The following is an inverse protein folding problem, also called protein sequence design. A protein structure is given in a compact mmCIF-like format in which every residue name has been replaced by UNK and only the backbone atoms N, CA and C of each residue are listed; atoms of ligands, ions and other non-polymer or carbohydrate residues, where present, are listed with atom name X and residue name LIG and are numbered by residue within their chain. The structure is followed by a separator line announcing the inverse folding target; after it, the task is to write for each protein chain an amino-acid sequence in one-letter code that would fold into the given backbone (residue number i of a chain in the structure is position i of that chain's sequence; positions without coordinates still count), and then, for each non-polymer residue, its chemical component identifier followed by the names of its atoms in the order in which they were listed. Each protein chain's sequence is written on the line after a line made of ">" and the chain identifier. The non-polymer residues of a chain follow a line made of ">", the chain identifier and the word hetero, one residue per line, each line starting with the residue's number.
data_IF_593563633076
#
_entry.id   IF_593563633076
#
_cell.length_a   1.000
_cell.length_b   1.000
_cell.length_c   1.000
_cell.angle_alpha   90.00
_cell.angle_beta   90.00
_cell.angle_gamma   90.00
#
_symmetry.space_group_name_H-M   'P 1'
#
loop_
_entity.id
_entity.type
_entity.pdbx_description
1 polymer ?
#
# COMPACT_ATOMS: atom_id res chain seq x y z
N UNK A 1 -5.32 -42.64 3.91
CA UNK A 1 -5.56 -41.80 2.41
C UNK A 1 -4.38 -40.90 2.97
N UNK A 2 -3.78 -40.84 1.61
CA UNK A 2 -3.08 -39.50 1.52
C UNK A 2 -4.46 -38.56 1.23
N UNK A 3 -4.12 -37.32 2.53
CA UNK A 3 -4.83 -35.74 2.28
C UNK A 3 -4.38 -35.29 0.59
N UNK A 4 -5.88 -34.86 0.35
CA UNK A 4 -5.46 -33.55 -0.52
C UNK A 4 -4.84 -32.88 -0.23
N UNK A 5 -4.19 -32.19 -1.74
CA UNK A 5 -3.28 -31.03 -1.79
C UNK A 5 -4.08 -30.13 -1.34
N UNK A 6 -5.49 -29.41 -1.53
CA UNK A 6 -6.10 -28.80 -0.81
C UNK A 6 -5.99 -28.94 0.77
N UNK A 7 -6.38 -30.14 1.66
CA UNK A 7 -6.16 -30.44 2.71
C UNK A 7 -4.90 -30.21 3.56
N UNK A 8 -4.17 -30.16 2.47
CA UNK A 8 -3.07 -29.89 3.24
C UNK A 8 -2.63 -28.29 3.41
N UNK A 9 -3.05 -27.87 2.32
CA UNK A 9 -3.30 -26.26 2.06
C UNK A 9 -3.42 -25.67 3.57
N UNK A 10 -5.22 -26.73 3.76
CA UNK A 10 -5.53 -25.65 4.90
C UNK A 10 -5.13 -26.67 6.51
N UNK A 11 -4.76 -27.14 6.51
CA UNK A 11 -3.97 -28.02 7.35
C UNK A 11 -2.54 -26.29 8.31
N UNK A 12 -3.36 -26.43 9.58
CA UNK A 12 -2.83 -25.21 10.34
C UNK A 12 -1.19 -25.79 10.58
N UNK A 13 -0.50 -24.54 10.18
CA UNK A 13 0.70 -24.39 10.17
C UNK A 13 1.53 -24.84 8.91
N UNK A 14 0.78 -25.06 8.00
CA UNK A 14 1.40 -25.51 6.65
C UNK A 14 1.56 -24.42 5.85
N UNK A 15 0.95 -22.84 5.85
CA UNK A 15 0.99 -21.47 5.56
C UNK A 15 1.79 -20.81 6.51
N UNK A 16 2.99 -20.69 5.85
CA UNK A 16 3.75 -19.54 6.30
C UNK A 16 3.23 -18.25 5.84
N UNK A 17 4.23 -16.54 6.64
CA UNK A 17 3.40 -15.84 6.46
C UNK A 17 5.06 -14.52 6.50
N UNK A 18 5.09 -13.80 5.30
CA UNK A 18 6.43 -12.81 5.52
C UNK A 18 5.73 -11.42 5.47
N UNK A 19 6.42 -10.33 5.70
CA UNK A 19 5.92 -8.94 5.57
C UNK A 19 6.67 -8.18 4.82
N UNK A 20 5.89 -7.64 4.09
CA UNK A 20 7.25 -6.59 3.28
C UNK A 20 6.80 -5.00 3.92
N UNK A 21 7.95 -4.23 4.14
CA UNK A 21 6.90 -2.76 4.23
C UNK A 21 6.42 -2.08 3.11
N UNK A 22 5.57 -1.25 3.39
CA UNK A 22 5.15 -0.14 2.81
C UNK A 22 5.65 1.31 3.46
N UNK A 23 6.74 2.07 2.68
CA UNK A 23 7.31 3.23 3.17
C UNK A 23 6.09 4.45 2.32
N UNK A 24 6.56 5.87 3.08
CA UNK A 24 6.22 7.06 3.04
C UNK A 24 7.08 7.64 1.99
N UNK A 25 7.21 7.96 0.54
CA UNK A 25 7.70 8.55 0.05
C UNK A 25 7.77 10.20 0.16
N UNK A 26 8.04 11.09 1.36
CA UNK A 26 7.55 12.62 1.72
C UNK A 26 9.40 13.01 2.00
N UNK A 27 10.49 13.14 1.10
CA UNK A 27 11.59 13.66 1.17
C UNK A 27 12.77 12.67 2.18
N UNK A 28 11.69 12.02 2.74
CA UNK A 28 12.77 10.71 3.80
C UNK A 28 11.89 9.24 4.14
N UNK A 29 12.49 9.13 3.04
CA UNK A 29 12.35 7.47 2.84
C UNK A 29 12.41 6.41 4.37
N UNK A 30 12.32 7.08 5.28
CA UNK A 30 12.58 6.22 7.01
C UNK A 30 10.66 5.65 7.46
N UNK A 31 10.18 6.37 7.15
CA UNK A 31 8.90 6.38 7.27
C UNK A 31 8.40 5.05 6.81
N UNK A 32 7.83 4.16 7.61
CA UNK A 32 6.85 2.97 7.79
C UNK A 32 6.01 3.36 7.70
N UNK A 33 4.83 2.43 6.57
CA UNK A 33 3.63 2.79 6.53
C UNK A 33 2.57 1.95 7.44
N UNK A 34 2.85 0.73 6.43
CA UNK A 34 2.15 -0.35 6.64
C UNK A 34 3.07 -1.35 6.21
N UNK A 35 2.44 -2.78 6.78
CA UNK A 35 3.10 -4.01 6.36
C UNK A 35 2.42 -5.01 5.41
N UNK A 36 2.74 -5.09 4.14
CA UNK A 36 1.87 -6.41 3.46
C UNK A 36 1.94 -7.66 3.99
N UNK A 37 1.22 -8.77 4.74
CA UNK A 37 1.29 -9.73 4.52
C UNK A 37 0.95 -10.75 3.73
N UNK A 38 2.45 -11.25 3.17
CA UNK A 38 2.17 -11.98 2.06
C UNK A 38 2.57 -13.91 2.58
N UNK A 39 1.58 -14.36 2.22
CA UNK A 39 1.07 -15.66 2.50
C UNK A 39 2.16 -16.63 1.75
N UNK A 40 3.11 -17.58 2.24
CA UNK A 40 3.90 -18.77 1.16
C UNK A 40 3.12 -20.05 1.99
N UNK A 41 3.24 -20.61 0.87
CA UNK A 41 2.34 -21.96 0.81
C UNK A 41 3.06 -22.76 1.74
N UNK A 42 2.77 -24.70 1.74
CA UNK A 42 3.89 -25.88 2.55
C UNK A 42 5.04 -25.70 1.96
N UNK A 43 6.11 -25.27 2.60
CA UNK A 43 7.66 -25.48 2.79
C UNK A 43 8.08 -26.54 1.92
N UNK A 44 9.39 -26.30 1.31
CA UNK A 44 9.60 -27.51 0.32
C UNK A 44 8.82 -27.81 -0.38
N UNK A 45 7.56 -27.57 -0.96
CA UNK A 45 6.48 -27.90 -2.53
C UNK A 45 6.78 -26.47 -3.22
N UNK A 46 6.27 -26.70 -4.45
CA UNK A 46 6.53 -25.94 -5.30
C UNK A 46 5.32 -24.72 -4.94
N UNK A 47 4.26 -25.17 -4.22
CA UNK A 47 3.39 -24.11 -3.99
C UNK A 47 3.58 -23.43 -2.47
N UNK A 48 4.86 -23.63 -2.19
CA UNK A 48 5.60 -22.18 -1.45
C UNK A 48 5.52 -20.95 -1.78
N UNK A 49 5.60 -21.21 -3.35
CA UNK A 49 5.19 -19.63 -4.15
C UNK A 49 3.97 -19.68 -4.26
N UNK A 50 3.52 -17.62 -3.65
CA UNK A 50 2.55 -17.39 -3.82
C UNK A 50 1.93 -17.68 -4.93
N UNK A 51 2.33 -17.55 -6.32
CA UNK A 51 1.86 -17.69 -7.63
C UNK A 51 1.26 -18.73 -7.72
N UNK A 52 2.18 -19.81 -7.68
CA UNK A 52 1.86 -21.50 -7.84
C UNK A 52 0.60 -21.55 -6.79
N UNK A 53 0.67 -21.19 -5.91
CA UNK A 53 -0.17 -21.51 -4.72
C UNK A 53 -1.71 -21.18 -4.71
N UNK A 54 -1.99 -19.90 -5.49
CA UNK A 54 -3.36 -19.06 -5.60
C UNK A 54 -3.57 -19.28 -7.25
N UNK A 55 -2.48 -19.77 -7.77
CA UNK A 55 -3.53 -19.82 -9.33
C UNK A 55 -4.04 -21.45 -9.34
N UNK A 56 -3.57 -22.41 -7.96
CA UNK A 56 -4.50 -24.02 -7.77
C UNK A 56 -5.31 -23.61 -6.93
N UNK A 57 -5.81 -22.61 -5.90
CA UNK A 57 -6.57 -22.09 -5.18
C UNK A 57 -7.83 -21.76 -6.43
N UNK A 58 -6.92 -20.54 -7.24
CA UNK A 58 -8.29 -20.35 -8.28
C UNK A 58 -8.55 -21.58 -9.36
N UNK A 59 -8.12 -22.35 -9.65
CA UNK A 59 -8.33 -23.58 -10.23
C UNK A 59 -9.41 -24.18 -9.59
N UNK A 60 -9.49 -24.55 -8.03
CA UNK A 60 -9.91 -25.43 -7.64
C UNK A 60 -11.42 -24.43 -7.07
N UNK A 61 -11.49 -23.09 -7.28
CA UNK A 61 -12.41 -22.17 -6.46
C UNK A 61 -12.77 -22.52 -5.32
N UNK A 62 -11.50 -22.27 -4.31
CA UNK A 62 -11.14 -22.61 -3.11
C UNK A 62 -11.10 -21.35 -2.61
N UNK A 63 -10.80 -20.20 -3.22
CA UNK A 63 -10.53 -18.63 -2.95
C UNK A 63 -11.27 -18.29 -1.40
N UNK A 64 -12.47 -18.64 -1.15
CA UNK A 64 -13.27 -18.43 0.42
C UNK A 64 -12.96 -19.25 1.38
N UNK A 65 -12.16 -20.22 1.13
CA UNK A 65 -11.33 -21.57 1.95
C UNK A 65 -10.47 -20.98 2.64
N UNK A 66 -9.42 -20.73 1.25
CA UNK A 66 -8.03 -20.36 1.51
C UNK A 66 -7.51 -19.11 2.56
N UNK A 67 -8.45 -18.04 1.70
CA UNK A 67 -8.21 -16.66 2.58
C UNK A 67 -8.73 -16.88 4.19
N UNK A 68 -9.70 -17.56 4.65
CA UNK A 68 -9.49 -17.59 5.78
C UNK A 68 -8.59 -18.71 5.87
N UNK A 69 -7.91 -18.96 5.59
CA UNK A 69 -6.50 -20.00 6.17
C UNK A 69 -5.58 -19.15 5.90
N UNK A 70 -5.49 -18.00 5.28
CA UNK A 70 -4.49 -17.14 4.95
C UNK A 70 -4.69 -16.16 6.14
N UNK A 71 -5.87 -15.80 6.40
CA UNK A 71 -6.21 -14.44 7.51
C UNK A 71 -6.13 -15.22 8.90
N UNK A 72 -6.21 -16.15 9.14
CA UNK A 72 -5.67 -17.17 10.42
C UNK A 72 -4.53 -17.07 10.27
N UNK A 73 -3.71 -17.45 9.82
CA UNK A 73 -1.82 -17.63 9.86
C UNK A 73 -1.57 -16.21 9.80
N UNK A 74 -1.88 -15.32 9.24
CA UNK A 74 -1.60 -14.07 9.08
C UNK A 74 -1.73 -13.37 11.02
N UNK A 75 -2.85 -13.37 11.33
CA UNK A 75 -3.48 -12.75 12.32
C UNK A 75 -2.23 -13.67 13.13
N UNK A 76 -1.45 -14.91 13.41
CA UNK A 76 -1.14 -15.63 14.17
C UNK A 76 0.41 -14.95 14.42
N UNK A 77 0.71 -14.67 13.05
CA UNK A 77 2.09 -14.23 12.89
C UNK A 77 2.08 -12.80 13.06
N UNK A 78 1.00 -12.06 13.05
CA UNK A 78 1.40 -10.22 13.15
C UNK A 78 1.07 -10.33 14.91
N UNK A 79 1.16 -11.55 15.72
CA UNK A 79 0.63 -11.03 16.95
C UNK A 79 1.74 -10.12 17.67
N UNK A 80 2.86 -10.61 17.32
CA UNK A 80 4.66 -9.78 17.55
C UNK A 80 4.32 -8.29 16.98
N UNK A 81 4.21 -7.86 16.23
CA UNK A 81 4.47 -6.39 15.36
C UNK A 81 3.93 -5.51 16.15
N UNK A 82 4.42 -4.34 15.95
CA UNK A 82 3.80 -3.30 17.11
C UNK A 82 2.96 -3.16 16.66
N UNK A 83 1.62 -2.51 17.25
CA UNK A 83 0.20 -1.93 17.33
C UNK A 83 0.20 -0.91 16.25
N UNK A 84 1.32 0.00 16.22
CA UNK A 84 1.63 1.52 15.28
C UNK A 84 1.54 0.86 14.28
N UNK A 85 1.42 -0.42 13.35
CA UNK A 85 1.53 -0.81 12.28
C UNK A 85 0.44 -1.21 11.27
N UNK A 86 -0.17 -0.89 10.24
CA UNK A 86 -1.20 -1.37 9.98
C UNK A 86 -0.83 -2.73 9.23
N UNK A 87 -1.63 -4.12 8.96
CA UNK A 87 -1.43 -4.92 8.09
C UNK A 87 -2.24 -5.51 6.99
N UNK A 88 -1.84 -5.32 5.78
CA UNK A 88 -2.56 -5.07 4.32
C UNK A 88 -2.71 -6.48 4.33
N UNK A 89 -3.66 -7.14 4.22
CA UNK A 89 -3.99 -8.42 4.14
C UNK A 89 -4.81 -8.79 2.30
N UNK A 90 -4.46 -9.35 1.55
CA UNK A 90 -5.21 -10.02 0.52
C UNK A 90 -6.31 -10.78 0.64
N UNK A 91 -7.45 -10.76 0.24
CA UNK A 91 -8.26 -11.09 0.03
C UNK A 91 -9.10 -11.12 -1.94
N UNK A 92 -9.62 -11.95 -2.26
CA UNK A 92 -10.40 -12.21 -3.59
C UNK A 92 -11.41 -11.68 -3.37
N UNK A 93 -11.80 -10.84 -4.30
CA UNK A 93 -13.26 -10.56 -4.28
C UNK A 93 -14.48 -11.75 -4.64
N UNK A 94 -14.12 -12.91 -4.61
CA UNK A 94 -14.97 -13.55 -5.15
C UNK A 94 -15.13 -14.06 -3.64
N UNK A 95 -14.37 -14.48 -2.40
CA UNK A 95 -14.56 -14.42 -1.54
C UNK A 95 -15.56 -13.46 -0.17
N UNK A 96 -15.26 -12.36 -0.83
CA UNK A 96 -16.29 -11.07 -0.15
C UNK A 96 -17.47 -11.12 -0.75
N UNK A 97 -17.69 -11.30 -2.16
CA UNK A 97 -19.04 -11.92 -2.66
C UNK A 97 -19.62 -13.19 -2.30
N UNK A 98 -19.22 -14.01 -1.74
CA UNK A 98 -19.65 -15.20 -1.44
C UNK A 98 -19.64 -15.83 0.26
N UNK A 99 -18.92 -14.65 0.78
CA UNK A 99 -18.97 -14.97 2.30
C UNK A 99 -19.89 -13.86 3.28
N UNK A 100 -21.06 -13.84 3.73
CA UNK A 100 -21.80 -12.90 4.23
C UNK A 100 -20.95 -13.06 5.67
N UNK A 101 -20.31 -13.53 6.06
CA UNK A 101 -19.80 -13.67 7.72
C UNK A 101 -18.49 -13.19 7.57
N UNK A 102 -17.46 -12.86 6.50
CA UNK A 102 -16.25 -12.83 6.42
C UNK A 102 -15.96 -11.34 7.63
N UNK A 103 -16.78 -10.55 7.92
CA UNK A 103 -16.32 -9.69 8.52
C UNK A 103 -15.53 -9.89 10.02
N UNK A 104 -17.14 -10.91 10.00
CA UNK A 104 -17.21 -11.71 11.90
C UNK A 104 -16.21 -12.61 12.08
N UNK A 105 -15.78 -12.96 10.59
CA UNK A 105 -14.67 -14.07 11.00
C UNK A 105 -13.40 -13.05 10.95
N UNK A 106 -12.85 -12.39 10.06
CA UNK A 106 -12.17 -11.33 10.27
C UNK A 106 -11.72 -10.75 11.90
N UNK A 107 -12.99 -10.50 12.78
CA UNK A 107 -13.00 -10.27 13.61
C UNK A 107 -12.86 -11.01 14.69
N UNK A 108 -13.03 -11.94 14.85
CA UNK A 108 -12.94 -12.98 15.83
C UNK A 108 -11.32 -13.47 15.15
N UNK A 109 -10.88 -13.57 14.03
CA UNK A 109 -9.12 -13.80 14.50
C UNK A 109 -8.29 -12.96 14.57
N UNK A 110 -8.66 -11.58 14.24
CA UNK A 110 -8.34 -10.56 14.79
C UNK A 110 -7.98 -10.79 16.53
N UNK A 111 -9.33 -10.75 16.81
CA UNK A 111 -9.38 -10.64 18.99
C UNK A 111 -8.85 -11.52 19.15
N UNK A 112 -8.79 -12.60 18.83
CA UNK A 112 -8.17 -13.93 19.40
C UNK A 112 -6.60 -13.57 19.48
N UNK A 113 -6.47 -12.85 18.71
CA UNK A 113 -4.16 -12.36 18.58
C UNK A 113 -4.26 -11.03 19.40
N UNK A 114 -5.02 -10.49 20.00
CA UNK A 114 -5.31 -9.12 20.23
C UNK A 114 -4.76 -7.91 19.29
N UNK A 115 -5.53 -8.30 18.01
CA UNK A 115 -5.35 -7.28 16.78
C UNK A 115 -6.44 -6.56 16.40
N UNK A 116 -6.58 -4.93 16.95
CA UNK A 116 -7.70 -4.27 16.27
C UNK A 116 -7.82 -4.21 15.27
N UNK A 117 -8.95 -4.12 14.66
CA UNK A 117 -9.17 -4.32 13.18
C UNK A 117 -8.85 -2.41 12.47
N UNK A 118 -9.08 -2.00 12.99
CA UNK A 118 -8.43 -0.57 12.70
C UNK A 118 -6.87 -0.49 11.88
N UNK A 119 -6.29 -1.76 12.62
CA UNK A 119 -4.95 -1.96 11.76
C UNK A 119 -5.10 -2.46 10.79
N UNK A 120 -5.83 -3.50 10.18
CA UNK A 120 -6.10 -3.70 9.11
C UNK A 120 -6.70 -2.86 7.63
N UNK A 121 -5.82 -2.86 6.46
CA UNK A 121 -6.74 -2.98 5.32
C UNK A 121 -6.49 -4.10 4.37
N UNK A 122 -8.18 -4.50 3.74
CA UNK A 122 -8.01 -5.40 3.35
C UNK A 122 -7.75 -4.95 1.28
N UNK A 123 -6.92 -6.09 0.78
CA UNK A 123 -6.91 -5.45 -0.19
C UNK A 123 -7.08 -6.59 -1.39
N UNK A 124 -8.43 -5.70 -2.19
CA UNK A 124 -9.03 -6.59 -2.64
C UNK A 124 -8.45 -7.53 -4.04
N UNK A 125 -8.33 -8.45 -4.21
CA UNK A 125 -7.20 -9.08 -5.65
C UNK A 125 -8.53 -9.54 -6.10
N UNK A 126 -8.87 -8.72 -7.72
CA UNK A 126 -9.66 -9.13 -8.71
C UNK A 126 -9.32 -9.87 -9.67
N UNK A 127 -9.06 -11.17 -9.86
CA UNK A 127 -8.94 -12.35 -10.93
C UNK A 127 -9.87 -12.82 -11.16
N UNK A 128 -10.94 -12.32 -11.46
CA UNK A 128 -12.49 -13.38 -11.74
C UNK A 128 -13.28 -12.16 -11.37
N UNK A 129 -14.31 -12.00 -12.24
CA UNK A 129 -15.57 -10.97 -11.93
C UNK A 129 -16.64 -11.81 -11.31
N UNK A 130 -16.65 -11.52 -10.28
CA UNK A 130 -17.40 -11.13 -9.06
C UNK A 130 -18.64 -11.20 -9.29
N UNK A 131 -19.57 -12.47 -9.42
CA UNK A 131 -21.01 -12.45 -9.60
C UNK A 131 -21.85 -11.87 -8.67
N UNK A 132 -21.65 -11.60 -7.73
CA UNK A 132 -22.52 -11.12 -6.69
C UNK A 132 -22.12 -9.65 -5.99
N UNK A 133 -22.07 -8.40 -7.10
CA UNK A 133 -21.41 -7.41 -6.47
C UNK A 133 -22.26 -7.44 -5.47
N UNK A 134 -23.57 -6.61 -4.85
CA UNK A 134 -24.70 -6.39 -3.60
C UNK A 134 -23.84 -7.35 -2.83
N UNK A 135 -23.23 -8.47 -2.76
CA UNK A 135 -22.69 -8.77 -1.35
C UNK A 135 -21.32 -8.57 -1.29
N UNK A 136 -20.69 -8.39 -2.46
CA UNK A 136 -18.99 -7.53 -2.14
C UNK A 136 -19.43 -6.29 -1.54
N UNK A 137 -20.52 -5.25 -2.12
CA UNK A 137 -20.33 -3.65 -1.73
C UNK A 137 -20.78 -4.38 -0.07
N UNK A 138 -21.94 -4.99 0.49
CA UNK A 138 -22.03 -4.86 1.58
C UNK A 138 -20.73 -5.35 2.20
N UNK A 139 -20.06 -6.07 2.38
CA UNK A 139 -18.88 -6.95 3.11
C UNK A 139 -18.10 -5.31 3.40
N UNK A 140 -17.63 -4.89 1.87
CA UNK A 140 -16.86 -3.60 2.11
C UNK A 140 -17.29 -2.56 3.02
N UNK A 141 -18.34 -2.28 2.84
CA UNK A 141 -19.32 -1.23 3.38
C UNK A 141 -18.70 -1.43 5.51
N UNK A 142 -19.39 -2.38 5.40
CA UNK A 142 -19.33 -3.48 7.00
C UNK A 142 -17.81 -3.46 7.70
N UNK A 143 -16.91 -3.68 6.40
CA UNK A 143 -15.12 -3.46 6.85
C UNK A 143 -14.84 -2.31 7.42
N UNK A 144 -15.30 -1.39 6.29
CA UNK A 144 -15.42 0.33 6.52
C UNK A 144 -15.72 1.02 8.44
N UNK A 145 -17.08 0.08 8.29
CA UNK A 145 -17.69 0.58 10.00
C UNK A 145 -17.10 -0.34 10.63
N UNK A 146 -16.20 -0.89 10.68
CA UNK A 146 -15.43 -2.31 11.59
C UNK A 146 -14.08 -0.88 11.73
N UNK A 147 -14.18 0.31 10.91
CA UNK A 147 -12.18 0.85 10.50
C UNK A 147 -11.45 -0.03 9.55
N UNK A 148 -11.77 -0.91 9.25
CA UNK A 148 -10.96 -1.61 8.18
C UNK A 148 -10.81 -0.72 6.88
N UNK A 149 -9.21 -0.33 6.46
CA UNK A 149 -9.34 0.42 4.99
C UNK A 149 -9.95 -0.85 3.84
N UNK A 150 -9.33 -0.13 2.87
CA UNK A 150 -10.08 -0.91 1.61
C UNK A 150 -8.75 -0.66 0.47
N UNK A 151 -7.98 -1.28 0.02
CA UNK A 151 -7.33 -1.03 -1.44
C UNK A 151 -7.51 -2.00 -2.98
N UNK A 152 -7.81 -1.78 -3.53
CA UNK A 152 -7.89 -2.28 -5.06
C UNK A 152 -6.24 -2.26 -5.19
N UNK A 153 -6.18 -3.92 -5.33
CA UNK A 153 -4.81 -4.58 -6.34
C UNK A 153 -4.73 -4.37 -7.43
N UNK A 154 -3.50 -4.21 -8.46
CA UNK A 154 -3.32 -4.54 -10.27
C UNK A 154 -3.95 -3.80 -10.38
N UNK A 155 -4.06 -1.92 -10.05
CA UNK A 155 -5.17 -1.59 -10.79
C UNK A 155 -3.83 -0.72 -11.90
N UNK A 156 -5.17 -1.39 -13.18
CA UNK A 156 -4.36 -0.59 -14.70
C UNK A 156 -4.19 -2.41 -14.89
N UNK A 157 -3.83 -3.60 -14.43
CA UNK A 157 -3.44 -4.74 -15.00
C UNK A 157 -5.21 -5.46 -14.60
N UNK A 158 -5.33 -6.19 -16.16
CA UNK A 158 -6.64 -6.78 -16.39
C UNK A 158 -8.37 -6.23 -15.95
N UNK A 159 -8.45 -6.75 -14.27
CA UNK A 159 -9.98 -6.76 -14.03
C UNK A 159 -10.26 -5.61 -13.28
N UNK A 160 -9.13 -5.06 -12.40
CA UNK A 160 -9.61 -3.82 -12.16
C UNK A 160 -10.09 -2.48 -12.47
N UNK A 161 -10.90 -2.18 -12.82
CA UNK A 161 -11.70 -1.38 -13.67
C UNK A 161 -12.23 -0.06 -12.86
N UNK A 162 -12.45 1.36 -13.85
CA UNK A 162 -12.64 2.55 -13.17
C UNK A 162 -14.21 1.83 -12.34
N UNK A 163 -15.20 1.07 -12.89
CA UNK A 163 -16.27 0.62 -11.95
C UNK A 163 -16.09 0.32 -10.33
N UNK A 164 -15.15 -0.28 -10.44
CA UNK A 164 -14.57 -1.02 -9.18
C UNK A 164 -14.37 -0.10 -8.24
N UNK A 165 -13.46 0.94 -9.03
CA UNK A 165 -13.01 2.32 -8.34
C UNK A 165 -13.89 3.16 -7.59
N UNK A 166 -15.09 2.98 -8.41
CA UNK A 166 -16.22 4.11 -7.85
C UNK A 166 -17.14 3.20 -6.83
N UNK A 167 -17.09 2.09 -7.19
CA UNK A 167 -18.33 1.20 -6.36
C UNK A 167 -17.92 1.08 -4.84
N UNK A 168 -16.48 0.82 -4.65
CA UNK A 168 -15.47 0.38 -3.76
C UNK A 168 -15.18 1.91 -2.66
N UNK A 169 -14.87 2.46 -3.79
CA UNK A 169 -14.41 3.92 -2.98
C UNK A 169 -12.96 3.72 -2.32
N UNK A 170 -11.81 2.66 -2.70
CA UNK A 170 -10.60 2.60 -1.92
C UNK A 170 -10.15 3.70 -1.29
N UNK A 171 -9.41 3.17 -0.04
CA UNK A 171 -8.38 4.26 0.58
C UNK A 171 -7.00 4.17 -0.14
N UNK A 172 -7.08 3.25 -1.05
CA UNK A 172 -5.64 3.00 -1.88
C UNK A 172 -5.71 2.59 -3.32
N UNK A 173 -4.55 2.45 -4.28
CA UNK A 173 -4.69 2.20 -5.29
C UNK A 173 -2.98 1.48 -5.45
N UNK A 174 -2.89 0.60 -5.58
CA UNK A 174 -1.98 -0.34 -5.98
C UNK A 174 -1.73 -0.44 -7.34
N UNK A 175 -0.06 0.37 -7.81
CA UNK A 175 0.05 0.15 -8.99
C UNK A 175 1.00 -1.12 -9.25
N UNK A 176 1.00 -1.61 -9.78
CA UNK A 176 2.05 -2.80 -10.25
C UNK A 176 3.36 -2.48 -10.78
N UNK A 177 4.06 -3.59 -10.21
CA UNK A 177 5.10 -3.53 -11.03
C UNK A 177 5.43 -3.21 -12.45
N UNK A 178 4.97 -3.66 -13.15
CA UNK A 178 4.82 -3.77 -14.51
C UNK A 178 4.83 -2.09 -14.83
N UNK A 179 3.85 -1.40 -14.39
CA UNK A 179 3.96 0.11 -14.34
C UNK A 179 5.16 0.90 -14.15
N UNK A 180 5.43 0.38 -13.15
CA UNK A 180 6.81 0.82 -12.17
C UNK A 180 8.28 0.33 -12.55
N UNK A 181 8.30 -0.23 -13.07
CA UNK A 181 9.85 -0.83 -13.46
C UNK A 181 10.38 -0.28 -14.72
N UNK A 182 11.55 0.43 -14.79
CA UNK A 182 11.73 1.23 -15.77
C UNK A 182 11.22 2.29 -15.75
N UNK A 183 10.65 3.03 -15.59
CA UNK A 183 9.88 4.41 -15.09
C UNK A 183 10.64 5.14 -15.24
N UNK A 184 12.19 5.06 -14.69
CA UNK A 184 13.20 6.54 -15.33
C UNK A 184 13.60 6.48 -16.69
N UNK A 185 13.51 5.66 -17.30
CA UNK A 185 13.38 5.92 -18.85
C UNK A 185 12.41 5.90 -19.92
N UNK A 186 11.35 5.10 -19.45
CA UNK A 186 9.73 4.97 -20.06
C UNK A 186 8.69 6.40 -20.02
N UNK A 187 8.71 7.18 -20.83
CA UNK A 187 7.69 8.01 -20.46
C UNK A 187 6.26 7.29 -21.22
N UNK A 188 5.98 6.52 -21.74
CA UNK A 188 4.59 6.10 -22.13
C UNK A 188 4.20 5.39 -20.28
N UNK A 189 5.11 4.95 -19.34
CA UNK A 189 4.70 4.21 -18.10
C UNK A 189 4.56 5.47 -17.30
N UNK A 190 5.30 6.78 -17.49
CA UNK A 190 5.58 7.84 -16.78
C UNK A 190 3.64 8.16 -17.02
N UNK A 191 3.12 8.58 -18.30
CA UNK A 191 2.10 8.75 -18.31
C UNK A 191 0.75 8.31 -17.89
N UNK A 192 0.99 7.13 -17.67
CA UNK A 192 0.19 5.79 -16.91
C UNK A 192 0.36 6.19 -15.50
N UNK A 193 1.25 6.39 -14.73
CA UNK A 193 1.21 6.24 -13.30
C UNK A 193 0.78 8.16 -13.22
N UNK A 194 1.25 8.90 -13.56
CA UNK A 194 0.69 10.33 -13.57
C UNK A 194 -0.75 10.46 -13.62
N UNK A 195 -1.53 9.54 -14.45
CA UNK A 195 -2.86 9.58 -14.61
C UNK A 195 -3.76 8.47 -13.73
N UNK A 196 -2.75 7.61 -13.29
CA UNK A 196 -3.43 6.92 -11.82
C UNK A 196 -2.99 7.64 -10.97
N UNK A 197 -2.06 8.82 -10.79
CA UNK A 197 -2.19 9.81 -9.06
C UNK A 197 -3.44 10.62 -9.73
N UNK A 198 -3.51 11.28 -10.64
CA UNK A 198 -4.47 12.44 -10.84
C UNK A 198 -5.64 11.48 -10.23
N UNK A 199 -6.17 10.20 -11.11
CA UNK A 199 -7.81 9.72 -10.95
C UNK A 199 -7.44 9.50 -9.24
N UNK A 200 -6.55 9.18 -8.60
CA UNK A 200 -6.71 8.88 -7.05
C UNK A 200 -6.71 9.93 -6.34
N UNK A 201 -6.43 11.00 -6.58
CA UNK A 201 -6.29 12.16 -5.66
C UNK A 201 -7.80 12.69 -5.83
N UNK A 202 -8.22 12.50 -7.20
CA UNK A 202 -9.80 13.14 -7.43
C UNK A 202 -10.79 12.55 -6.89
N UNK A 203 -10.34 10.92 -6.80
CA UNK A 203 -11.52 10.17 -5.79
C UNK A 203 -10.96 10.63 -4.08
N UNK A 204 -9.91 10.54 -3.73
CA UNK A 204 -9.67 10.85 -2.14
C UNK A 204 -8.71 10.01 -1.74
N UNK A 205 -8.19 8.71 -2.64
CA UNK A 205 -7.27 8.05 -2.64
C UNK A 205 -5.86 8.28 -2.74
N UNK A 206 -4.86 7.32 -2.09
CA UNK A 206 -3.56 7.64 -2.27
C UNK A 206 -2.92 6.49 -3.23
N UNK A 207 -2.40 6.34 -4.02
CA UNK A 207 -1.30 5.37 -4.48
C UNK A 207 -0.24 4.62 -3.84
N UNK A 208 -0.22 3.07 -3.95
CA UNK A 208 0.98 2.78 -3.36
C UNK A 208 1.41 1.87 -4.55
N UNK A 209 2.65 2.47 -5.28
CA UNK A 209 3.35 1.55 -6.40
C UNK A 209 4.36 0.48 -5.86
N UNK A 210 4.42 -0.76 -6.20
CA UNK A 210 5.04 -1.94 -5.65
C UNK A 210 5.76 -2.18 -6.83
N UNK A 211 6.64 -3.19 -6.15
CA UNK A 211 7.93 -3.44 -6.65
C UNK A 211 8.98 -2.84 -7.14
N UNK A 212 9.12 -1.84 -6.85
CA UNK A 212 10.51 -0.83 -6.79
C UNK A 212 11.61 -1.44 -6.69
N UNK A 213 12.66 -1.71 -8.10
CA UNK A 213 13.63 -2.13 -7.89
C UNK A 213 15.14 -1.22 -7.61
N UNK A 214 14.61 -0.11 -8.65
CA UNK A 214 15.61 0.94 -8.50
C UNK A 214 15.68 2.07 -7.58
N UNK A 215 16.68 3.28 -7.59
CA UNK A 215 16.37 4.22 -7.04
C UNK A 215 15.96 5.09 -8.02
N UNK A 216 15.92 4.95 -9.33
CA UNK A 216 15.94 5.98 -10.23
C UNK A 216 14.25 6.04 -10.57
N UNK A 217 13.66 5.13 -10.14
CA UNK A 217 12.30 4.96 -10.41
C UNK A 217 11.74 5.51 -9.47
N UNK A 218 12.23 5.01 -7.96
CA UNK A 218 11.70 5.93 -7.14
C UNK A 218 11.52 7.65 -6.68
N UNK A 219 12.56 8.06 -7.69
CA UNK A 219 13.02 8.91 -7.23
C UNK A 219 11.79 9.78 -8.34
N UNK A 220 11.68 9.01 -9.91
CA UNK A 220 10.38 9.46 -10.75
C UNK A 220 9.37 9.70 -9.78
N UNK A 221 8.83 8.38 -9.16
CA UNK A 221 7.41 8.38 -8.73
C UNK A 221 7.45 9.24 -7.84
N UNK A 222 8.11 9.86 -6.34
CA UNK A 222 8.05 10.98 -5.76
C UNK A 222 8.14 12.27 -7.00
N UNK A 223 8.39 12.26 -7.54
CA UNK A 223 7.89 13.06 -8.78
C UNK A 223 6.79 13.45 -9.46
N UNK A 224 6.34 12.43 -9.51
CA UNK A 224 4.87 12.36 -10.35
C UNK A 224 3.77 12.14 -9.08
N UNK A 225 3.91 12.39 -7.67
CA UNK A 225 3.13 12.69 -6.44
C UNK A 225 2.66 11.15 -5.65
N UNK A 226 3.77 10.11 -6.40
CA UNK A 226 3.07 8.66 -5.49
C UNK A 226 3.83 8.84 -3.60
N UNK A 227 2.64 8.98 -3.18
CA UNK A 227 2.70 8.99 -1.77
C UNK A 227 3.68 7.64 -1.21
N UNK A 228 3.39 6.61 -1.68
CA UNK A 228 3.60 5.14 -0.77
C UNK A 228 3.97 4.40 -2.14
N UNK A 229 4.92 3.37 -0.93
CA UNK A 229 5.92 2.72 -2.13
C UNK A 229 6.10 1.69 -1.40
N UNK A 230 6.32 0.75 -2.04
CA UNK A 230 6.47 -1.06 -1.74
C UNK A 230 8.10 -1.69 -2.49
N UNK A 231 8.91 -1.17 -1.84
CA UNK A 231 10.42 -1.39 -2.81
C UNK A 231 11.01 -2.44 -2.56
N UNK A 232 11.68 -3.41 -3.36
CA UNK A 232 12.80 -4.51 -3.21
C UNK A 232 14.01 -4.02 -2.97
N UNK A 233 14.09 -2.66 -3.66
CA UNK A 233 15.79 -2.10 -3.60
C UNK A 233 15.70 -0.88 -1.85
N UNK A 234 14.79 -0.87 -0.98
CA UNK A 234 14.61 -0.48 0.41
C UNK A 234 14.94 -1.56 1.23
N UNK A 235 13.70 -2.83 1.37
CA UNK A 235 13.65 -3.85 1.88
C UNK A 235 12.85 -5.26 1.11
N UNK A 236 12.91 -6.04 1.48
CA UNK A 236 12.48 -7.51 0.60
C UNK A 236 11.04 -8.52 1.55
N UNK A 237 10.72 -8.83 1.77
CA UNK A 237 9.52 -9.80 2.54
C UNK A 237 10.41 -10.48 3.39
N UNK A 238 10.33 -10.70 4.68
CA UNK A 238 10.72 -11.44 5.29
C UNK A 238 9.63 -11.76 6.56
N UNK A 239 10.07 -12.67 7.13
CA UNK A 239 9.50 -13.15 8.68
C UNK A 239 9.51 -11.96 9.41
N UNK A 240 8.54 -11.92 10.13
CA UNK A 240 8.19 -10.89 11.39
C UNK A 240 9.40 -10.68 12.17
N UNK A 241 9.77 -11.97 12.54
CA UNK A 241 11.01 -12.07 13.72
C UNK A 241 12.25 -11.40 13.09
N UNK A 242 12.42 -11.45 11.88
CA UNK A 242 13.40 -11.74 11.10
C UNK A 242 13.24 -9.39 11.08
N UNK A 243 12.27 -9.19 10.49
CA UNK A 243 12.12 -7.86 10.56
C UNK A 243 11.96 -6.61 12.24
N UNK A 244 11.89 -7.78 12.73
CA UNK A 244 11.88 -7.03 14.40
C UNK A 244 13.38 -6.64 14.73
N UNK A 245 14.19 -7.97 13.88
CA UNK A 245 15.78 -8.28 14.60
C UNK A 245 16.46 -6.70 13.35
N UNK A 246 15.49 -6.43 12.70
CA UNK A 246 16.41 -5.20 11.83
C UNK A 246 16.70 -4.18 12.22
N UNK A 247 15.38 -3.59 13.47
CA UNK A 247 15.53 -2.42 13.92
C UNK A 247 14.54 -1.09 13.15
N UNK A 248 14.22 -1.87 11.91
CA UNK A 248 13.45 -1.02 11.13
C UNK A 248 12.23 -0.44 11.36
N UNK A 249 11.74 -1.40 12.66
CA UNK A 249 10.22 -0.94 13.03
C UNK A 249 10.42 -0.01 14.45
N UNK A 250 11.53 0.34 14.88
CA UNK A 250 11.91 1.23 15.60
C UNK A 250 11.79 2.60 15.40
N UNK A 251 12.59 2.68 13.67
CA UNK A 251 13.01 3.80 13.28
C UNK A 251 11.96 4.77 12.90
N UNK A 252 10.85 4.05 12.41
CA UNK A 252 9.17 4.53 12.30
C UNK A 252 8.69 5.42 13.72
N UNK A 253 9.73 5.63 14.77
CA UNK A 253 9.22 6.19 15.82
C UNK A 253 10.13 7.10 16.03
N UNK A 254 11.18 7.05 15.90
CA UNK A 254 12.64 8.29 15.78
C UNK A 254 12.21 9.37 14.48
N UNK A 255 11.56 10.71 15.02
CA UNK A 255 11.92 11.39 13.93
C UNK A 255 13.82 12.31 14.19
N UNK A 256 13.94 11.30 12.67
CA UNK A 256 15.45 12.12 12.76
C UNK A 256 15.90 13.80 12.74
N UNK A 257 16.21 13.97 14.04
CA UNK A 257 16.45 15.13 14.18
C UNK A 257 17.90 15.35 13.46
N UNK A 258 17.85 15.75 11.88
CA UNK A 258 19.23 15.61 11.59
C UNK A 258 19.47 17.06 11.80
N UNK A 259 21.35 17.04 12.34
CA UNK A 259 21.55 18.56 12.61
C UNK A 259 21.40 18.92 11.21
N UNK A 260 21.04 20.13 12.13
CA UNK A 260 21.19 21.89 11.12
C UNK A 260 22.65 22.13 11.60
N UNK A 261 23.86 22.14 10.43
CA UNK A 261 24.71 22.71 10.47
C UNK A 261 24.55 23.81 9.48
N UNK A 262 24.37 24.81 10.77
CA UNK A 262 24.28 26.29 10.10
C UNK A 262 24.48 27.10 8.85
N UNK A 263 23.67 27.67 8.56
CA UNK A 263 23.98 28.34 7.27
C UNK A 263 23.82 29.90 8.13
N UNK A 264 24.60 30.14 8.06
CA UNK A 264 24.31 32.06 8.81
C UNK A 264 24.35 32.70 7.77
N UNK A 265 22.86 33.14 6.84
CA UNK A 265 22.17 34.40 6.31
C UNK A 265 23.14 35.40 6.77
N UNK A 266 24.40 35.89 6.70
CA UNK A 266 24.67 37.31 6.91
C UNK A 266 23.20 38.34 6.11
N UNK A 267 22.88 38.58 7.42
CA UNK A 267 21.69 40.07 6.51
C UNK A 267 23.10 41.06 5.71
N UNK A 268 22.83 41.52 5.02
CA UNK A 268 23.18 43.03 4.50
C UNK A 268 22.91 44.60 5.15
N UNK A 269 24.11 44.76 5.63
CA UNK A 269 24.08 45.88 6.92
C UNK A 269 23.10 47.36 5.60
N UNK A 270 22.49 47.69 6.53
CA UNK A 270 21.88 48.75 5.92
C UNK A 270 22.09 49.83 6.03
N UNK A 271 23.05 51.05 5.70
CA UNK A 271 23.67 52.29 5.47
C UNK A 271 22.88 52.99 4.95
N UNK A 272 22.32 53.83 6.18
CA UNK A 272 21.49 55.00 6.08
C UNK A 272 22.59 56.10 5.60
N UNK A 273 22.22 57.22 4.86
CA UNK A 273 22.73 58.76 5.15
C UNK A 273 22.07 59.17 4.07
N UNK A 274 21.68 60.48 3.69
CA UNK A 274 20.61 61.34 3.66
C UNK A 274 21.09 62.27 2.55
N UNK A 275 19.92 63.13 1.75
CA UNK A 275 20.52 64.25 1.19
C UNK A 275 19.76 64.60 -0.20
N UNK A 276 18.80 65.45 0.26
CA UNK A 276 18.28 66.84 -0.60
C UNK A 276 18.13 66.52 -2.23
N UNK A 277 17.19 66.76 -2.59
CA UNK A 277 16.40 68.03 -2.80
C UNK A 277 16.02 68.52 -4.46
N UNK A 278 14.51 68.94 -4.90
CA UNK A 278 14.07 69.94 -6.06
C UNK A 278 14.06 68.85 -7.35
N UNK A 279 13.10 69.13 -8.03
CA UNK A 279 12.35 70.06 -8.13
C UNK A 279 11.44 69.77 -9.53
N UNK A 280 10.01 70.07 -9.37
CA UNK A 280 9.60 70.45 -10.55
C UNK A 280 9.28 69.54 -11.48
N UNK A 281 7.63 69.20 -11.98
CA UNK A 281 6.67 70.59 -12.52
C UNK A 281 6.56 69.57 -13.93
N UNK A 282 4.76 69.45 -14.19
CA UNK A 282 4.08 69.47 -15.41
C UNK A 282 4.07 68.56 -16.43
N UNK A 283 3.04 68.46 -16.88
CA UNK A 283 2.33 68.38 -17.52
C UNK A 283 2.22 66.71 -18.70
N UNK A 284 0.83 66.07 -18.50
CA UNK A 284 -0.35 66.29 -19.23
C UNK A 284 -0.59 65.90 -20.80
N UNK A 285 -1.09 65.26 -20.96
CA UNK A 285 -1.96 64.96 -22.38
C UNK A 285 -1.53 63.83 -22.63
N UNK A 286 -3.08 62.81 -23.18
CA UNK A 286 -3.57 62.73 -23.37
C UNK A 286 -3.42 61.97 -25.06
N UNK A 287 -4.29 60.67 -24.99
CA UNK A 287 -4.80 60.11 -26.19
C UNK A 287 -4.76 59.24 -27.64
N UNK A 288 -4.82 58.15 -27.51
CA UNK A 288 -4.61 57.13 -28.66
C UNK A 288 -4.97 56.10 -28.65
#
# INVERSE_FOLDING_TARGET
>A
MRKSLLETILDPGHLSVVFQPIFRLNGRLNQMHALEALVRGPQGTNFESAEVLFDYVRRKKAEPLVDRACLAAICAAAHDLPPTFRLNVNVHAVTLGQNPEFVAFLHKQAGKHGLGLQRFTVEIVEHAPTRNIPALMRNIADLRDSGVRIALDDVGLGQSNYRMMLDCHPDYFKLDAYFVQGLCVDRKRRAVVESVVTLAEALGSSVVAEGVESLGDLGVLEQLGVELVQANVLCTAMPAEDLLATGLLQVGLMSFDGGQKGRETKEPENNDAPGQDEGSELAASSAG
#
